data_IF_694019761972
#
_entry.id   IF_694019761972
#
_cell.length_a   1.000
_cell.length_b   1.000
_cell.length_c   1.000
_cell.angle_alpha   90.00
_cell.angle_beta   90.00
_cell.angle_gamma   90.00
#
_symmetry.space_group_name_H-M   'P 1'
#
loop_
_entity.id
_entity.type
_entity.pdbx_description
1 polymer ?
#
# COMPACT_ATOMS: atom_id res chain seq x y z
N UNK A 1 -4.82 9.48 21.78
CA UNK A 1 -3.71 8.71 21.08
C UNK A 1 -2.40 9.32 21.65
N UNK A 2 -1.48 8.21 22.32
CA UNK A 2 -0.84 8.49 23.16
C UNK A 2 0.52 9.17 22.90
N UNK A 3 0.47 9.52 21.23
CA UNK A 3 1.89 9.35 20.20
C UNK A 3 1.61 11.14 19.96
N UNK A 4 3.06 11.98 19.74
CA UNK A 4 2.90 12.88 18.97
C UNK A 4 3.48 12.50 17.97
N UNK A 5 3.02 13.01 16.67
CA UNK A 5 3.66 12.54 15.91
C UNK A 5 5.11 13.50 15.05
N UNK A 6 6.51 13.42 15.07
CA UNK A 6 7.37 14.09 14.57
C UNK A 6 7.44 14.34 12.75
N UNK A 7 7.41 13.08 12.35
CA UNK A 7 7.59 13.17 10.57
C UNK A 7 6.65 11.69 10.58
N UNK A 8 5.87 11.89 9.50
CA UNK A 8 5.35 10.92 8.81
C UNK A 8 6.05 11.16 6.83
N UNK A 9 6.47 9.87 6.63
CA UNK A 9 6.57 9.44 5.33
C UNK A 9 5.79 8.49 4.71
N UNK A 10 5.40 8.98 3.95
CA UNK A 10 4.00 7.89 3.11
C UNK A 10 4.97 7.11 2.68
N UNK A 11 4.10 6.32 1.93
CA UNK A 11 4.70 4.62 0.98
C UNK A 11 3.42 4.49 0.36
N UNK A 12 3.48 3.99 -0.87
CA UNK A 12 2.61 3.58 -1.83
C UNK A 12 3.05 1.52 -1.90
N UNK A 13 2.53 1.17 -2.73
CA UNK A 13 2.33 -0.28 -2.86
C UNK A 13 1.96 -0.64 -4.44
N UNK A 14 2.92 -1.28 -4.85
CA UNK A 14 2.92 -2.09 -6.23
C UNK A 14 2.81 -3.44 -6.45
N UNK A 15 1.83 -4.25 -7.02
CA UNK A 15 1.40 -5.47 -7.49
C UNK A 15 1.87 -5.76 -8.49
N UNK A 16 2.49 -6.91 -8.58
CA UNK A 16 3.57 -7.47 -9.31
C UNK A 16 3.10 -9.12 -9.81
N UNK A 17 2.67 -9.47 -10.92
CA UNK A 17 2.57 -10.96 -10.97
C UNK A 17 4.00 -11.44 -11.89
N UNK A 18 3.76 -12.97 -11.78
CA UNK A 18 5.10 -13.66 -12.77
C UNK A 18 4.74 -14.01 -14.19
N UNK A 19 5.62 -13.34 -15.04
CA UNK A 19 5.35 -13.36 -16.42
C UNK A 19 4.65 -14.67 -17.38
N UNK A 20 5.00 -16.03 -16.48
CA UNK A 20 4.13 -17.29 -17.12
C UNK A 20 2.79 -16.96 -16.73
N UNK A 21 2.16 -16.09 -16.16
CA UNK A 21 0.85 -15.56 -16.32
C UNK A 21 0.29 -15.18 -17.89
N UNK A 22 1.12 -14.71 -18.91
CA UNK A 22 0.98 -14.43 -20.01
C UNK A 22 0.32 -12.84 -20.26
N UNK A 23 0.21 -11.96 -18.66
CA UNK A 23 0.13 -11.06 -18.99
C UNK A 23 0.90 -9.58 -19.01
N UNK A 24 0.69 -8.76 -19.99
CA UNK A 24 1.87 -8.11 -20.06
C UNK A 24 1.85 -6.68 -18.84
N UNK A 25 0.57 -6.39 -19.36
CA UNK A 25 0.31 -5.50 -18.74
C UNK A 25 -1.11 -5.17 -18.39
N UNK A 26 -1.93 -4.22 -17.27
CA UNK A 26 -2.72 -3.96 -16.35
C UNK A 26 -4.24 -4.08 -17.51
N UNK A 27 -4.15 -3.94 -18.80
CA UNK A 27 -5.24 -4.09 -19.71
C UNK A 27 -5.17 -5.25 -19.75
N UNK A 28 -4.54 -6.31 -19.32
CA UNK A 28 -4.93 -7.67 -19.71
C UNK A 28 -4.94 -8.54 -17.96
N UNK A 29 -5.34 -7.29 -17.40
CA UNK A 29 -6.04 -7.95 -16.46
C UNK A 29 -6.92 -9.07 -16.08
N UNK A 30 -8.02 -8.38 -16.87
CA UNK A 30 -9.12 -9.32 -17.20
C UNK A 30 -9.13 -10.45 -17.19
N UNK A 31 -7.76 -11.23 -17.89
CA UNK A 31 -7.87 -12.81 -18.13
C UNK A 31 -7.30 -13.41 -16.83
N UNK A 32 -6.87 -12.44 -16.14
CA UNK A 32 -6.47 -13.18 -14.62
C UNK A 32 -7.86 -13.71 -13.71
N UNK A 33 -8.78 -12.99 -14.33
CA UNK A 33 -10.17 -13.64 -13.27
C UNK A 33 -10.96 -15.04 -13.43
N UNK A 34 -9.96 -15.80 -14.16
CA UNK A 34 -10.34 -17.05 -14.49
C UNK A 34 -8.68 -18.21 -13.84
N UNK A 35 -7.46 -17.25 -13.77
CA UNK A 35 -6.46 -18.08 -13.34
C UNK A 35 -6.79 -18.37 -11.37
N UNK A 36 -6.27 -19.43 -11.44
CA UNK A 36 -6.17 -20.07 -9.32
C UNK A 36 -4.75 -18.79 -9.23
N UNK A 37 -5.16 -18.33 -8.50
CA UNK A 37 -3.72 -17.35 -8.00
C UNK A 37 -3.34 -17.83 -6.39
N UNK A 38 -2.37 -17.84 -6.51
CA UNK A 38 -1.52 -17.43 -4.69
C UNK A 38 -1.23 -16.28 -4.59
N UNK A 39 -1.33 -15.85 -3.21
CA UNK A 39 -0.76 -14.78 -2.70
C UNK A 39 0.01 -14.94 -1.32
N UNK A 40 1.26 -14.65 -0.92
CA UNK A 40 1.97 -14.74 0.42
C UNK A 40 1.62 -13.87 1.06
N UNK A 41 1.03 -14.08 2.22
CA UNK A 41 0.10 -13.23 3.15
C UNK A 41 0.67 -13.37 4.82
N UNK A 42 0.90 -12.47 5.41
CA UNK A 42 0.99 -12.22 6.68
C UNK A 42 -0.13 -12.61 7.34
N UNK A 43 -1.23 -12.06 6.66
CA UNK A 43 -2.46 -12.19 7.52
C UNK A 43 -3.44 -11.63 6.97
N UNK A 44 -5.41 -11.53 7.10
CA UNK A 44 -5.83 -10.75 6.60
C UNK A 44 -6.18 -9.41 7.77
N UNK A 45 -5.54 -9.44 8.48
CA UNK A 45 -5.50 -8.11 9.54
C UNK A 45 -4.26 -7.49 9.81
N UNK A 46 -3.44 -7.90 9.09
CA UNK A 46 -2.50 -7.09 8.84
C UNK A 46 -2.59 -5.86 7.16
N UNK A 47 -1.17 -5.32 7.28
CA UNK A 47 -1.40 -4.63 5.74
C UNK A 47 -1.62 -5.05 5.16
N UNK A 48 -1.71 -6.44 4.69
CA UNK A 48 -1.90 -7.19 3.33
C UNK A 48 -3.48 -7.31 3.50
N UNK A 49 -4.09 -7.13 4.46
CA UNK A 49 -5.93 -6.13 4.19
C UNK A 49 -5.78 -5.69 2.79
N UNK A 50 -5.21 -4.70 2.44
CA UNK A 50 -5.67 -3.71 1.40
C UNK A 50 -5.41 -4.74 -0.14
N UNK A 51 -4.30 -4.91 0.02
CA UNK A 51 -4.12 -6.35 -1.28
C UNK A 51 -5.45 -7.12 -1.44
N UNK A 52 -5.72 -7.76 -0.32
CA UNK A 52 -7.09 -8.98 -0.45
C UNK A 52 -7.88 -8.35 -0.89
N UNK A 53 -8.19 -6.95 -0.07
CA UNK A 53 -9.36 -6.12 -0.11
C UNK A 53 -9.85 -6.02 -2.04
N UNK A 54 -8.63 -5.49 -2.27
CA UNK A 54 -8.39 -4.76 -3.72
C UNK A 54 -8.42 -6.05 -4.73
N UNK A 55 -7.84 -7.28 -4.01
CA UNK A 55 -8.14 -8.58 -5.36
C UNK A 55 -9.67 -9.14 -5.19
N UNK A 56 -10.31 -8.89 -4.18
CA UNK A 56 -11.23 -9.35 -4.13
C UNK A 56 -12.86 -8.18 -5.13
N UNK A 57 -12.25 -7.08 -4.95
CA UNK A 57 -12.82 -6.09 -5.69
C UNK A 57 -12.55 -6.34 -7.06
N UNK A 58 -11.51 -6.05 -7.38
CA UNK A 58 -10.89 -7.07 -9.40
C UNK A 58 -11.68 -7.85 -9.36
N UNK A 59 -12.17 -8.59 -8.53
CA UNK A 59 -13.00 -10.33 -8.89
C UNK A 59 -11.58 -11.42 -9.62
N UNK A 60 -10.54 -11.09 -8.76
CA UNK A 60 -9.43 -12.24 -9.28
C UNK A 60 -9.83 -13.33 -8.06
N UNK A 61 -9.09 -14.58 -8.81
CA UNK A 61 -9.65 -15.93 -7.95
C UNK A 61 -7.96 -15.92 -7.23
N UNK A 62 -7.86 -15.01 -6.02
CA UNK A 62 -6.95 -15.22 -5.47
C UNK A 62 -6.60 -16.34 -3.85
N UNK A 63 -5.98 -17.35 -3.45
CA UNK A 63 -6.06 -17.84 -2.53
C UNK A 63 -4.75 -17.22 -1.86
N UNK A 64 -5.33 -16.80 -0.55
CA UNK A 64 -4.12 -16.11 0.32
C UNK A 64 -3.05 -17.45 0.86
N UNK A 65 -2.29 -17.18 1.08
CA UNK A 65 -1.28 -18.23 2.00
C UNK A 65 -0.76 -17.44 3.33
N UNK A 66 -1.63 -17.34 4.34
CA UNK A 66 -1.29 -16.87 5.39
C UNK A 66 -0.08 -17.96 6.00
N UNK A 67 0.40 -16.83 7.35
CA UNK A 67 1.04 -16.89 7.77
C UNK A 67 3.07 -16.70 7.53
N UNK A 68 2.86 -15.63 6.54
CA UNK A 68 4.14 -15.52 5.96
C UNK A 68 4.66 -14.67 7.50
N UNK A 69 5.85 -14.32 7.77
CA UNK A 69 6.87 -13.88 8.62
C UNK A 69 6.97 -12.48 8.39
N UNK A 70 6.81 -11.95 7.04
CA UNK A 70 6.92 -10.54 6.55
C UNK A 70 6.45 -10.41 4.82
N UNK A 71 6.90 -9.32 4.31
CA UNK A 71 6.55 -9.13 2.85
C UNK A 71 8.11 -9.63 2.19
N UNK A 72 9.03 -9.86 2.79
CA UNK A 72 10.19 -10.43 2.10
C UNK A 72 10.04 -12.17 2.54
N UNK A 73 9.29 -12.86 2.88
CA UNK A 73 9.25 -14.38 2.73
C UNK A 73 8.36 -14.29 1.62
N UNK A 74 7.26 -13.40 1.12
CA UNK A 74 6.42 -13.63 0.81
C UNK A 74 7.02 -13.66 -1.22
N UNK A 75 8.20 -12.33 -1.08
CA UNK A 75 8.79 -12.14 -2.25
C UNK A 75 9.70 -13.02 -2.78
N UNK A 76 10.13 -14.03 -1.84
CA UNK A 76 10.92 -15.22 -1.65
C UNK A 76 9.89 -16.31 -2.53
N UNK A 77 8.85 -16.59 -1.88
CA UNK A 77 8.23 -17.45 -2.67
C UNK A 77 7.65 -17.38 -4.04
N UNK A 78 7.12 -16.01 -4.24
CA UNK A 78 7.34 -15.34 -5.43
C UNK A 78 8.45 -15.32 -6.49
N UNK A 79 9.49 -15.41 -5.90
CA UNK A 79 10.75 -15.66 -7.17
C UNK A 79 10.84 -17.18 -6.89
N UNK A 80 10.36 -17.84 -6.13
CA UNK A 80 10.84 -19.72 -6.19
C UNK A 80 9.16 -19.83 -6.80
N UNK A 81 8.85 -19.23 -7.38
CA UNK A 81 6.95 -19.35 -8.21
C UNK A 81 6.29 -20.52 -7.48
N UNK A 82 6.38 -20.32 -6.20
CA UNK A 82 5.07 -20.65 -5.33
C UNK A 82 3.54 -19.81 -5.70
N UNK A 83 4.04 -18.48 -5.51
CA UNK A 83 3.07 -17.76 -5.62
C UNK A 83 3.35 -16.92 -6.79
N UNK A 84 2.08 -16.59 -7.37
CA UNK A 84 2.45 -16.18 -8.61
C UNK A 84 1.73 -14.61 -8.82
N UNK A 85 1.10 -13.92 -7.42
CA UNK A 85 0.96 -12.65 -7.77
C UNK A 85 1.32 -12.17 -6.37
N UNK A 86 2.10 -11.37 -6.05
CA UNK A 86 2.72 -10.15 -4.58
C UNK A 86 2.26 -9.17 -5.19
N UNK A 87 3.10 -8.07 -3.63
CA UNK A 87 3.21 -6.87 -3.95
C UNK A 87 3.74 -6.54 -2.71
N UNK A 88 4.84 -4.86 -3.06
CA UNK A 88 5.51 -4.91 -2.54
C UNK A 88 5.69 -3.40 -1.99
N UNK A 89 5.82 -3.30 -0.56
CA UNK A 89 5.60 -1.14 -0.16
C UNK A 89 6.85 -0.82 -1.37
N UNK A 90 6.71 0.48 -1.86
CA UNK A 90 7.59 1.13 -2.93
C UNK A 90 8.83 1.14 -2.58
N UNK A 91 9.52 1.31 -1.05
CA UNK A 91 11.24 1.17 -0.81
C UNK A 91 11.14 -0.22 -1.30
N UNK A 92 10.31 -1.20 -0.60
CA UNK A 92 10.81 -2.77 -1.29
C UNK A 92 10.77 -2.71 -2.63
N UNK A 93 9.79 -2.70 -3.40
CA UNK A 93 9.50 -2.89 -4.66
C UNK A 93 10.68 -2.31 -5.56
N UNK A 94 11.46 -0.75 -5.05
CA UNK A 94 12.30 -0.28 -5.75
C UNK A 94 13.64 -0.80 -5.60
N UNK A 95 14.26 -1.88 -4.39
CA UNK A 95 15.52 -2.00 -4.03
C UNK A 95 15.28 -4.05 -4.37
N UNK A 96 13.64 -4.32 -4.38
CA UNK A 96 13.79 -5.62 -4.25
C UNK A 96 12.93 -6.55 -5.42
N UNK A 97 12.01 -5.55 -6.04
CA UNK A 97 11.55 -6.28 -7.58
C UNK A 97 12.22 -5.35 -8.36
N UNK A 98 12.55 -4.69 -8.62
CA UNK A 98 12.78 -3.57 -9.86
C UNK A 98 14.04 -4.74 -10.51
N UNK A 99 14.96 -5.01 -9.69
CA UNK A 99 15.84 -6.53 -10.40
C UNK A 99 15.00 -7.18 -10.94
N UNK A 100 14.55 -8.12 -10.32
CA UNK A 100 13.24 -9.47 -10.93
C UNK A 100 12.30 -8.63 -12.43
N UNK A 101 12.18 -7.08 -12.45
CA UNK A 101 11.20 -6.47 -13.36
C UNK A 101 12.53 -6.63 -14.71
N UNK A 102 13.99 -6.38 -14.44
CA UNK A 102 14.87 -5.94 -15.46
C UNK A 102 15.01 -7.63 -15.77
N UNK A 103 15.05 -8.54 -15.33
CA UNK A 103 15.56 -9.72 -15.78
C UNK A 103 14.22 -10.87 -15.86
N UNK A 104 12.75 -9.66 -16.07
CA UNK A 104 12.11 -10.36 -16.95
C UNK A 104 10.94 -11.45 -16.27
N UNK A 105 11.14 -11.40 -14.99
CA UNK A 105 10.65 -12.65 -13.87
C UNK A 105 8.77 -12.18 -13.51
N UNK A 106 9.28 -10.36 -12.96
CA UNK A 106 8.05 -10.07 -12.34
C UNK A 106 7.58 -8.99 -13.25
N UNK A 107 6.48 -8.61 -13.64
CA UNK A 107 5.75 -7.51 -14.45
C UNK A 107 4.52 -7.01 -13.23
N UNK A 108 5.03 -6.26 -12.98
CA UNK A 108 4.06 -4.76 -12.21
C UNK A 108 3.00 -4.33 -13.34
N UNK A 109 1.71 -4.43 -12.54
CA UNK A 109 0.52 -4.58 -13.28
C UNK A 109 -0.16 -2.92 -12.09
N UNK A 110 -0.46 -2.96 -11.25
CA UNK A 110 -0.66 -1.63 -10.69
C UNK A 110 -0.23 -1.10 -9.43
N UNK A 111 -0.71 -0.12 -9.30
CA UNK A 111 -0.01 0.70 -7.75
C UNK A 111 -1.28 0.38 -6.86
N UNK A 112 -1.26 1.00 -5.75
CA UNK A 112 -2.86 1.88 -4.88
C UNK A 112 -3.26 3.08 -5.33
N UNK A 113 -2.13 3.59 -5.77
CA UNK A 113 -2.37 5.20 -5.98
C UNK A 113 -1.84 5.90 -4.79
N UNK A 114 -2.44 6.81 -4.73
CA UNK A 114 -2.14 8.20 -3.59
C UNK A 114 -3.62 8.93 -3.49
N UNK A 115 -3.59 9.25 -2.14
CA UNK A 115 -4.59 10.21 -2.21
C UNK A 115 -4.42 11.91 -2.46
N UNK A 116 -5.22 12.19 -2.99
CA UNK A 116 -4.42 14.20 -3.40
C UNK A 116 -5.29 14.96 -2.20
N UNK A 117 -5.54 16.10 -2.02
CA UNK A 117 -5.51 16.82 -1.47
C UNK A 117 -7.46 17.14 -1.19
N UNK A 118 -8.18 16.74 -1.96
CA UNK A 118 -9.43 16.59 -2.11
C UNK A 118 -9.88 14.55 -1.84
N UNK A 119 -9.06 14.31 -1.41
CA UNK A 119 -9.31 12.72 -1.05
C UNK A 119 -9.63 11.93 -2.67
N UNK A 120 -9.15 12.35 -3.53
CA UNK A 120 -9.61 11.75 -4.80
C UNK A 120 -8.60 11.10 -5.14
N UNK A 121 -8.45 9.56 -5.46
CA UNK A 121 -7.86 8.66 -5.70
C UNK A 121 -7.02 9.01 -6.99
N UNK A 122 -5.21 8.96 -7.26
CA UNK A 122 -4.61 9.48 -8.61
C UNK A 122 -3.21 8.42 -8.39
N UNK A 123 -2.83 8.41 -9.74
CA UNK A 123 -1.52 7.83 -9.66
C UNK A 123 -0.72 7.90 -8.98
N UNK A 124 0.17 7.11 -8.65
CA UNK A 124 1.44 6.81 -7.61
C UNK A 124 2.24 7.53 -8.18
N UNK A 125 3.05 8.65 -7.42
CA UNK A 125 3.64 9.92 -8.34
C UNK A 125 5.52 9.10 -8.49
N UNK A 126 5.38 7.91 -7.98
CA UNK A 126 6.84 7.09 -8.19
C UNK A 126 6.62 6.23 -9.14
N UNK A 127 5.54 5.98 -9.91
CA UNK A 127 4.99 4.74 -10.49
C UNK A 127 3.89 5.83 -11.45
N UNK A 128 4.05 6.67 -12.17
CA UNK A 128 3.44 7.30 -12.57
C UNK A 128 2.32 6.89 -14.15
N UNK A 129 3.43 5.73 -14.94
CA UNK A 129 2.61 5.10 -15.32
C UNK A 129 2.00 3.89 -15.56
N UNK A 130 2.15 3.51 -13.94
CA UNK A 130 1.21 1.88 -13.50
C UNK A 130 -0.33 2.90 -13.20
N UNK A 131 -1.16 2.15 -13.92
CA UNK A 131 -2.47 2.37 -13.18
C UNK A 131 -3.19 2.55 -11.71
N UNK A 132 -3.39 2.68 -11.64
CA UNK A 132 -4.10 2.72 -9.79
C UNK A 132 -4.91 1.59 -9.73
N UNK A 133 -5.32 0.86 -8.55
CA UNK A 133 -6.66 -0.18 -8.34
C UNK A 133 -7.75 0.22 -9.10
N UNK A 134 -8.28 1.65 -8.96
CA UNK A 134 -9.72 2.16 -9.57
C UNK A 134 -9.39 2.19 -11.07
N UNK A 135 -8.47 2.75 -11.65
CA UNK A 135 -8.16 2.78 -12.81
C UNK A 135 -8.37 1.23 -13.50
N UNK A 136 -6.85 0.06 -13.25
CA UNK A 136 -7.68 -0.98 -13.36
C UNK A 136 -9.01 -1.75 -13.23
N UNK A 137 -9.59 -1.55 -12.16
CA UNK A 137 -11.28 -1.74 -11.98
C UNK A 137 -12.16 -1.24 -13.24
N UNK A 138 -12.02 0.12 -13.76
CA UNK A 138 -12.48 0.55 -14.85
C UNK A 138 -12.30 -0.33 -15.94
N UNK A 139 -10.87 -0.63 -16.25
CA UNK A 139 -10.30 -1.34 -17.79
C UNK A 139 -10.63 -2.93 -17.45
N UNK A 140 -10.76 -3.43 -16.63
CA UNK A 140 -11.49 -4.77 -16.54
C UNK A 140 -13.31 -4.48 -16.66
N UNK A 141 -14.09 -3.47 -16.21
CA UNK A 141 -15.35 -3.77 -15.73
C UNK A 141 -15.77 -2.48 -16.51
N UNK A 142 -15.53 -1.46 -17.26
CA UNK A 142 -16.08 -0.72 -18.05
C UNK A 142 -16.47 0.40 -17.42
N UNK A 143 -16.15 0.38 -15.72
CA UNK A 143 -17.02 1.38 -15.44
C UNK A 143 -16.09 1.71 -14.01
N UNK A 144 -16.02 2.76 -13.22
CA UNK A 144 -15.63 3.24 -12.25
C UNK A 144 -15.90 2.53 -10.63
N UNK A 145 -15.48 1.89 -10.03
CA UNK A 145 -15.13 1.03 -8.65
C UNK A 145 -16.37 2.18 -7.94
N UNK A 146 -17.23 1.44 -7.15
CA UNK A 146 -18.44 1.98 -6.17
C UNK A 146 -19.21 0.84 -5.27
N UNK A 147 -19.46 1.55 -3.88
CA UNK A 147 -19.95 1.20 -3.11
C UNK A 147 -19.32 0.40 -1.85
N UNK A 148 -19.88 0.03 -0.99
CA UNK A 148 -19.42 0.00 0.55
C UNK A 148 -17.49 -0.98 0.39
N UNK A 149 -17.81 -1.86 -0.51
CA UNK A 149 -16.57 -2.71 -0.55
C UNK A 149 -15.13 -1.45 -1.05
N UNK A 150 -15.66 -0.53 -2.00
CA UNK A 150 -14.71 0.12 -2.80
C UNK A 150 -14.03 1.19 -1.73
N UNK A 151 -15.17 1.42 -0.68
CA UNK A 151 -15.25 2.71 0.37
C UNK A 151 -14.34 2.29 1.57
N UNK A 152 -14.67 1.35 1.90
CA UNK A 152 -13.84 0.23 2.81
C UNK A 152 -11.87 -0.05 2.42
N UNK A 153 -11.79 -0.29 1.06
CA UNK A 153 -10.66 -0.54 0.67
C UNK A 153 -9.95 0.62 0.43
N UNK A 154 -10.55 1.79 0.45
CA UNK A 154 -10.19 3.09 0.30
C UNK A 154 -9.46 3.57 1.69
N UNK A 155 -10.55 4.17 2.44
CA UNK A 155 -10.68 3.67 3.96
C UNK A 155 -9.39 2.93 4.76
N UNK A 156 -8.92 1.96 4.04
CA UNK A 156 -7.38 1.18 5.01
C UNK A 156 -6.42 1.45 4.10
N UNK A 157 -6.77 1.65 2.79
CA UNK A 157 -5.37 1.87 1.76
C UNK A 157 -5.06 3.40 2.71
N UNK A 158 -5.85 4.39 2.95
CA UNK A 158 -5.57 5.94 3.38
C UNK A 158 -4.96 5.33 4.89
N UNK A 159 -5.02 4.58 5.72
CA UNK A 159 -4.94 4.35 7.16
C UNK A 159 -3.65 3.47 6.71
N UNK A 160 -3.35 2.70 6.02
CA UNK A 160 -2.21 1.93 6.15
C UNK A 160 -0.61 2.35 5.27
N UNK A 161 -1.26 3.00 3.98
CA UNK A 161 -0.15 3.66 3.04
C UNK A 161 0.50 4.88 3.78
N UNK A 162 -0.27 5.80 3.81
CA UNK A 162 0.45 7.10 3.71
C UNK A 162 0.74 7.34 5.08
N UNK A 163 0.35 6.51 6.17
CA UNK A 163 0.82 6.64 7.72
C UNK A 163 2.09 5.71 7.74
N UNK A 164 3.05 4.66 6.94
CA UNK A 164 3.17 3.42 7.33
C UNK A 164 4.35 3.55 8.23
N UNK A 165 5.04 4.89 7.84
CA UNK A 165 6.50 5.17 8.61
C UNK A 165 6.29 6.43 9.37
N UNK A 166 6.60 6.65 10.29
CA UNK A 166 6.29 7.41 11.56
C UNK A 166 7.66 7.53 12.22
N UNK A 167 7.65 8.40 12.39
CA UNK A 167 8.74 9.07 14.25
C UNK A 167 7.53 9.52 15.22
N UNK A 168 7.58 9.06 16.33
CA UNK A 168 6.59 9.38 17.24
C UNK A 168 8.07 9.90 18.05
N UNK A 169 7.54 10.81 19.12
CA UNK A 169 7.39 10.60 20.71
C UNK A 169 6.32 10.64 21.81
N UNK A 170 6.28 9.96 22.76
CA UNK A 170 4.89 10.20 23.60
C UNK A 170 4.91 11.12 24.09
N UNK A 171 3.07 11.30 24.18
CA UNK A 171 2.17 12.10 24.49
C UNK A 171 2.75 12.73 26.09
N UNK A 172 3.31 14.26 26.27
CA UNK A 172 3.68 14.74 27.53
C UNK A 172 4.84 14.74 27.55
N UNK A 173 5.68 14.46 26.06
CA UNK A 173 7.58 14.87 25.91
C UNK A 173 7.73 16.56 26.10
N UNK A 174 7.81 16.79 26.85
CA UNK A 174 8.61 18.56 27.05
C UNK A 174 8.31 19.45 25.94
N UNK A 175 7.79 20.19 25.59
CA UNK A 175 7.51 21.13 24.34
C UNK A 175 8.68 21.36 23.54
N UNK A 176 10.03 21.90 24.51
CA UNK A 176 10.95 21.99 23.93
C UNK A 176 11.88 20.94 23.28
N UNK A 177 11.38 19.89 23.60
CA UNK A 177 12.50 18.41 23.07
C UNK A 177 11.48 18.22 21.36
N UNK A 178 10.17 18.07 22.07
CA UNK A 178 8.98 18.14 20.82
C UNK A 178 9.00 19.10 19.69
N UNK A 179 9.75 20.19 20.16
CA UNK A 179 10.11 21.45 19.02
C UNK A 179 11.62 20.49 18.32
N UNK A 180 12.79 20.67 19.40
CA UNK A 180 13.87 20.40 18.13
C UNK A 180 14.09 19.33 17.63
N UNK A 181 12.89 17.84 17.97
CA UNK A 181 12.59 17.21 17.39
C UNK A 181 12.13 17.39 15.81
N UNK A 182 11.18 17.84 15.47
CA UNK A 182 10.43 18.68 14.49
C UNK A 182 11.74 19.99 14.29
N UNK A 183 12.37 20.81 14.48
CA UNK A 183 13.31 21.09 13.98
C UNK A 183 14.18 20.53 13.72
N UNK A 184 14.86 19.12 13.19
CA UNK A 184 16.00 18.58 13.56
C UNK A 184 15.11 17.16 12.16
N UNK A 185 13.90 17.30 12.12
CA UNK A 185 13.35 16.49 11.11
C UNK A 185 13.05 17.50 9.88
N UNK A 186 12.42 18.83 10.25
CA UNK A 186 12.49 19.67 9.21
C UNK A 186 14.14 20.01 8.51
N UNK A 187 14.99 20.42 9.41
CA UNK A 187 16.61 20.87 8.66
C UNK A 187 16.86 19.07 7.90
N UNK A 188 16.92 18.22 8.34
CA UNK A 188 17.10 16.73 7.84
C UNK A 188 16.62 17.14 6.38
N UNK A 189 15.46 17.52 5.92
CA UNK A 189 14.61 17.00 5.02
C UNK A 189 15.13 18.52 3.67
N UNK A 190 15.21 19.18 4.85
CA UNK A 190 16.23 20.55 3.57
C UNK A 190 17.28 20.37 3.26
N UNK A 191 17.92 19.34 3.86
CA UNK A 191 19.63 19.32 3.35
C UNK A 191 19.48 19.16 1.87
N UNK A 192 20.99 19.44 1.18
CA UNK A 192 21.21 19.02 -0.31
C UNK A 192 21.55 17.74 -0.46
N UNK A 193 20.64 17.38 -1.37
CA UNK A 193 20.91 15.75 -1.82
C UNK A 193 20.03 14.46 -0.77
N UNK A 194 19.17 15.14 0.20
CA UNK A 194 17.85 14.74 0.66
C UNK A 194 16.97 14.07 -0.32
N UNK A 195 16.52 14.83 -1.57
CA UNK A 195 15.34 15.00 -2.41
C UNK A 195 15.76 13.65 -3.28
N UNK A 196 17.03 13.75 -4.04
CA UNK A 196 17.56 12.64 -4.58
C UNK A 196 17.62 11.53 -3.67
N UNK A 197 18.26 11.57 -2.67
CA UNK A 197 18.10 9.82 -1.79
C UNK A 197 17.14 9.58 -1.64
N UNK A 198 16.05 10.31 -1.37
CA UNK A 198 14.97 9.71 -0.44
C UNK A 198 13.94 9.23 -1.80
N UNK A 199 14.37 9.69 -2.85
CA UNK A 199 13.24 9.74 -4.61
C UNK A 199 14.03 7.92 -4.92
N UNK A 200 15.26 7.74 -4.52
CA UNK A 200 15.90 6.53 -4.46
C UNK A 200 15.25 5.24 -4.04
N UNK A 201 14.92 6.01 -2.38
CA UNK A 201 15.14 4.70 -1.36
C UNK A 201 13.39 4.65 -1.12
N UNK A 202 13.06 5.76 -0.71
CA UNK A 202 11.59 5.69 0.00
C UNK A 202 10.43 5.58 -1.27
N UNK A 203 10.70 6.53 -2.51
CA UNK A 203 9.45 7.05 -3.57
C UNK A 203 9.58 8.53 -3.44
N UNK A 204 8.91 8.82 -4.98
CA UNK A 204 8.30 10.41 -4.95
C UNK A 204 7.63 11.27 -3.78
N UNK A 205 7.39 10.44 -2.50
CA UNK A 205 6.47 11.32 -1.78
C UNK A 205 6.93 12.00 -1.01
N UNK A 206 6.20 13.38 -0.98
CA UNK A 206 6.57 14.28 -0.16
C UNK A 206 6.65 14.18 1.55
N UNK A 207 7.54 14.33 2.41
CA UNK A 207 7.67 14.42 3.70
C UNK A 207 6.82 14.97 4.40
N UNK A 208 5.86 14.51 5.56
CA UNK A 208 5.21 15.62 6.13
C UNK A 208 5.65 15.32 7.92
N UNK A 209 5.37 17.39 8.06
CA UNK A 209 5.76 17.13 9.25
C UNK A 209 4.73 17.86 9.98
N UNK A 210 4.93 18.56 11.28
CA UNK A 210 3.96 19.49 11.93
C UNK A 210 2.21 18.88 11.79
N UNK A 211 1.85 19.99 11.14
CA UNK A 211 -0.28 19.64 11.00
C UNK A 211 -0.46 18.60 10.36
N UNK A 212 0.31 18.49 9.27
CA UNK A 212 0.52 17.69 7.99
C UNK A 212 0.64 16.17 8.78
N UNK A 213 1.51 15.69 9.30
CA UNK A 213 1.98 14.50 9.85
C UNK A 213 1.28 13.87 10.94
N UNK A 214 0.54 15.00 11.66
CA UNK A 214 -0.83 15.06 12.57
C UNK A 214 -2.05 14.64 11.33
N UNK A 215 -2.46 14.97 10.44
CA UNK A 215 -3.47 14.72 10.01
C UNK A 215 -3.24 13.21 9.43
N UNK A 216 -2.04 12.59 8.56
CA UNK A 216 -2.12 11.44 8.63
C UNK A 216 -2.06 10.41 9.58
N UNK A 217 -1.84 10.70 10.53
CA UNK A 217 -1.91 9.96 11.78
C UNK A 217 -3.38 9.73 12.40
N UNK A 218 -4.24 11.30 12.39
CA UNK A 218 -5.15 10.62 12.15
C UNK A 218 -6.09 10.05 11.39
N UNK A 219 -6.23 10.26 10.47
CA UNK A 219 -6.29 9.49 9.56
C UNK A 219 -6.02 7.91 9.65
N UNK A 220 -4.66 7.29 10.05
CA UNK A 220 -4.56 6.21 10.05
C UNK A 220 -5.12 5.52 11.22
N UNK A 221 -5.36 6.18 12.28
CA UNK A 221 -6.21 5.54 13.55
C UNK A 221 -7.77 5.80 13.86
N UNK A 222 -8.00 6.80 12.80
CA UNK A 222 -9.88 6.50 12.52
C UNK A 222 -10.19 6.30 11.31
N UNK A 223 -10.17 5.01 11.39
CA UNK A 223 -11.15 4.23 10.06
C UNK A 223 -12.67 4.52 10.64
N UNK A 224 -13.07 4.97 9.64
CA UNK A 224 -14.60 4.88 9.66
C UNK A 224 -15.53 4.46 9.93
N UNK A 225 -16.14 4.22 10.72
CA UNK A 225 -16.68 3.15 11.39
C UNK A 225 -17.94 2.19 10.69
N UNK A 226 -18.53 2.90 9.52
CA UNK A 226 -19.11 2.11 8.34
C UNK A 226 -18.38 0.96 7.94
N UNK A 227 -16.48 1.46 7.41
CA UNK A 227 -15.69 0.90 6.65
C UNK A 227 -15.34 -0.21 7.62
N UNK A 228 -14.82 0.17 9.14
CA UNK A 228 -14.12 -1.00 9.72
C UNK A 228 -15.75 -1.93 9.85
N UNK A 229 -17.04 -1.91 9.68
CA UNK A 229 -18.13 -2.52 9.96
C UNK A 229 -17.91 -4.14 8.96
N UNK A 230 -18.04 -3.23 8.01
CA UNK A 230 -18.24 -3.65 6.56
C UNK A 230 -16.84 -5.07 6.67
N UNK A 231 -15.84 -4.89 6.92
CA UNK A 231 -14.06 -5.27 6.67
C UNK A 231 -14.62 -5.80 8.35
N UNK A 232 -14.99 -6.09 9.30
CA UNK A 232 -14.88 -6.98 10.38
C UNK A 232 -16.52 -8.08 8.86
N UNK A 233 -17.41 -7.73 8.72
CA UNK A 233 -18.21 -8.97 8.22
C UNK A 233 -17.38 -9.49 7.17
N UNK A 234 -17.24 -8.93 6.35
CA UNK A 234 -16.29 -9.25 5.16
C UNK A 234 -15.03 -10.74 5.94
N UNK A 235 -14.25 -10.01 6.78
CA UNK A 235 -13.44 -10.79 7.64
C UNK A 235 -13.80 -12.34 7.82
N UNK A 236 -14.81 -12.29 9.07
CA UNK A 236 -15.76 -13.27 9.02
C UNK A 236 -16.29 -14.41 7.70
N UNK A 237 -16.98 -13.46 6.58
CA UNK A 237 -17.57 -14.58 6.14
C UNK A 237 -16.66 -15.13 5.12
N UNK A 238 -15.53 -14.53 4.71
CA UNK A 238 -14.41 -14.78 3.64
C UNK A 238 -13.09 -15.38 4.27
N UNK A 239 -12.70 -15.86 5.34
CA UNK A 239 -11.52 -16.05 5.78
C UNK A 239 -12.00 -16.48 7.34
N UNK A 240 -13.50 -16.36 8.23
CA UNK A 240 -13.69 -17.20 9.37
C UNK A 240 -12.54 -16.54 10.28
N UNK A 241 -12.49 -14.99 10.22
CA UNK A 241 -11.03 -14.05 10.96
C UNK A 241 -12.40 -13.08 12.03
N UNK A 242 -12.39 -13.11 12.85
CA UNK A 242 -12.62 -11.97 13.68
C UNK A 242 -11.95 -10.87 14.18
N UNK A 243 -11.53 -10.34 14.26
CA UNK A 243 -10.00 -9.21 14.95
C UNK A 243 -10.05 -9.17 16.50
#
# INVERSE_FOLDING_TARGET
>A
ADWEVILATPVGGVVYINKSLGVKSASDMKKLQKAKLKFGSQGPTSLDLVPLLAFDILGLNVKPVFGMKGRGPSRLAFERGEVRIDYQTTPAFLKRVTPLVKKGIAIPIMTWGTLNENGKLVRDPTFPNLPHVGEVYKMMHGKAPKGPAWTAWKAFMAAGFPAQKMIFVKKGTPKNIVAAWRAAAAKAIAMPGFEAAKNKKLGKYEQATGKKAQALYKVATNVPPAAKKWVLNWLKTRYNKVP
#
